data_IF_221325635420
#
_entry.id   IF_221325635420
#
_cell.length_a   1.000
_cell.length_b   1.000
_cell.length_c   1.000
_cell.angle_alpha   90.00
_cell.angle_beta   90.00
_cell.angle_gamma   90.00
#
_symmetry.space_group_name_H-M   'P 1'
#
loop_
_entity.id
_entity.type
_entity.pdbx_description
1 polymer ?
#
# COMPACT_ATOMS: atom_id res chain seq x y z
N UNK A 1 -12.80 10.89 11.72
CA UNK A 1 -12.44 10.03 13.04
C UNK A 1 -11.40 9.07 13.06
N UNK A 2 -10.35 9.03 13.51
CA UNK A 2 -9.16 8.05 13.32
C UNK A 2 -8.96 7.64 14.71
N UNK A 3 -9.10 6.09 14.83
CA UNK A 3 -9.38 5.21 15.91
C UNK A 3 -8.26 5.04 16.26
N UNK A 4 -7.35 4.93 17.38
CA UNK A 4 -5.80 4.64 18.30
C UNK A 4 -5.04 3.38 17.21
N UNK A 5 -5.83 2.24 17.14
CA UNK A 5 -5.35 1.11 16.20
C UNK A 5 -5.11 1.02 14.84
N UNK A 6 -5.90 2.47 14.45
CA UNK A 6 -5.44 2.85 12.74
C UNK A 6 -4.93 3.97 12.51
N UNK A 7 -4.24 4.54 13.35
CA UNK A 7 -2.86 5.25 13.32
C UNK A 7 -1.75 4.52 13.07
N UNK A 8 -1.31 3.61 13.47
CA UNK A 8 -0.16 3.02 12.67
C UNK A 8 -0.43 1.28 13.14
N UNK A 9 0.72 0.64 12.50
CA UNK A 9 0.96 -0.67 12.44
C UNK A 9 1.07 -1.23 13.73
N UNK A 10 2.18 -0.89 14.31
CA UNK A 10 2.24 -0.48 15.97
C UNK A 10 1.03 -0.18 16.72
N UNK A 11 1.34 -0.55 18.08
CA UNK A 11 0.63 0.44 19.10
C UNK A 11 1.55 1.79 19.76
N UNK A 12 0.99 2.31 19.27
CA UNK A 12 1.78 4.24 19.25
C UNK A 12 0.56 4.96 20.65
N UNK A 13 1.77 5.89 20.94
CA UNK A 13 0.82 6.95 22.09
C UNK A 13 0.92 8.26 20.87
N UNK A 14 -0.68 8.50 20.67
CA UNK A 14 -1.15 9.60 19.64
C UNK A 14 -0.06 10.36 19.71
N UNK A 15 -0.10 11.58 20.95
CA UNK A 15 0.52 12.19 20.95
C UNK A 15 1.74 12.57 20.68
N UNK A 16 2.53 11.95 21.46
CA UNK A 16 4.26 11.63 21.02
C UNK A 16 4.56 11.56 19.11
N UNK A 17 3.65 10.82 18.52
CA UNK A 17 3.72 11.05 17.26
C UNK A 17 2.71 12.15 16.43
N UNK A 18 2.04 12.55 17.15
CA UNK A 18 1.28 13.91 15.98
C UNK A 18 0.99 14.77 17.09
N UNK A 19 1.18 16.11 16.61
CA UNK A 19 0.79 17.56 16.68
C UNK A 19 -0.71 17.68 16.72
N UNK A 20 -1.25 18.71 17.45
CA UNK A 20 -2.95 19.26 17.16
C UNK A 20 -2.26 20.29 16.50
N UNK A 21 -3.03 20.22 15.48
CA UNK A 21 -2.76 21.27 13.81
C UNK A 21 -1.89 21.02 13.05
N UNK A 22 -1.69 19.51 13.16
CA UNK A 22 -0.71 18.93 12.03
C UNK A 22 -1.79 18.52 10.90
N UNK A 23 -1.66 18.62 9.46
CA UNK A 23 -1.78 18.54 8.38
C UNK A 23 -1.91 16.44 8.37
N UNK A 24 -2.57 15.43 8.12
CA UNK A 24 -1.56 14.38 7.96
C UNK A 24 -2.60 13.63 6.80
N UNK A 25 -2.26 12.86 6.01
CA UNK A 25 -2.50 12.27 5.41
C UNK A 25 -3.66 10.90 5.94
N UNK A 26 -4.72 10.10 5.57
CA UNK A 26 -5.37 9.17 5.94
C UNK A 26 -6.04 8.78 4.59
N UNK A 27 -6.27 7.63 4.67
CA UNK A 27 -7.32 6.99 3.84
C UNK A 27 -8.66 6.65 4.24
N UNK A 28 -10.00 6.92 3.67
CA UNK A 28 -11.54 6.41 4.02
C UNK A 28 -11.68 5.40 4.15
N UNK A 29 -11.95 4.75 5.23
CA UNK A 29 -12.44 3.49 5.80
C UNK A 29 -14.01 3.26 5.58
N UNK A 30 -14.74 4.52 5.74
CA UNK A 30 -16.19 4.28 6.31
C UNK A 30 -16.95 5.69 6.28
N UNK A 31 -18.07 5.51 5.55
CA UNK A 31 -18.39 6.90 5.55
C UNK A 31 -20.23 6.34 6.11
N UNK A 32 -20.45 6.91 7.27
CA UNK A 32 -21.78 7.05 7.87
C UNK A 32 -22.46 8.30 7.75
N UNK A 33 -23.28 8.25 6.88
CA UNK A 33 -24.11 9.46 6.24
C UNK A 33 -25.37 9.78 6.97
N UNK A 34 -25.80 8.62 8.11
CA UNK A 34 -26.82 9.01 9.15
C UNK A 34 -26.36 9.92 10.38
N UNK A 35 -24.88 9.82 10.86
CA UNK A 35 -24.35 10.21 11.82
C UNK A 35 -23.50 11.21 11.47
N UNK A 36 -23.45 11.28 10.16
CA UNK A 36 -22.01 12.51 9.62
C UNK A 36 -20.86 12.14 9.80
N UNK A 37 -20.72 11.04 10.16
CA UNK A 37 -19.39 10.58 10.40
C UNK A 37 -18.29 9.76 9.86
N UNK A 38 -17.33 10.11 9.20
CA UNK A 38 -16.41 9.53 8.89
C UNK A 38 -15.25 8.29 9.42
N UNK A 39 -15.13 7.40 9.18
CA UNK A 39 -14.02 6.97 9.50
C UNK A 39 -12.82 6.58 9.15
N UNK A 40 -11.71 6.60 9.23
CA UNK A 40 -10.27 7.21 8.66
C UNK A 40 -9.13 6.48 9.32
N UNK A 41 -8.09 6.34 8.04
CA UNK A 41 -6.79 5.33 8.34
C UNK A 41 -5.75 5.89 8.33
N UNK A 42 -5.10 5.87 8.77
CA UNK A 42 -2.99 6.40 8.31
C UNK A 42 -2.45 5.19 8.01
N UNK A 43 -2.73 4.00 9.39
CA UNK A 43 -2.05 2.62 8.72
C UNK A 43 -2.21 2.34 7.26
N UNK A 44 -3.73 2.57 6.85
CA UNK A 44 -4.01 2.09 5.38
C UNK A 44 -3.40 2.75 4.17
N UNK A 45 -3.15 4.36 4.67
CA UNK A 45 -2.47 5.34 3.76
C UNK A 45 -1.43 4.45 3.52
N UNK A 46 -0.65 4.47 4.57
CA UNK A 46 1.10 4.03 4.74
C UNK A 46 1.83 2.53 4.08
N UNK A 47 0.48 1.28 4.47
CA UNK A 47 1.18 -0.24 3.59
C UNK A 47 0.33 0.22 2.17
N UNK A 48 -0.87 1.29 1.90
CA UNK A 48 -1.07 1.93 0.22
C UNK A 48 -0.13 2.15 -0.62
N UNK A 49 0.63 3.57 0.48
CA UNK A 49 1.54 3.97 -0.70
C UNK A 49 3.31 2.91 -0.49
N UNK A 50 3.75 2.36 0.90
CA UNK A 50 4.77 1.38 0.39
C UNK A 50 3.99 0.33 -1.00
N UNK A 51 3.05 -0.63 -1.23
CA UNK A 51 2.69 -1.15 -2.28
C UNK A 51 2.54 -0.51 -3.47
N UNK A 52 2.37 0.93 -3.09
CA UNK A 52 2.77 1.33 -4.52
C UNK A 52 3.97 2.03 -5.62
N UNK A 53 4.97 2.31 -3.98
CA UNK A 53 6.77 2.62 -4.20
C UNK A 53 7.04 1.03 -4.60
N UNK A 54 6.42 -0.05 -4.22
CA UNK A 54 7.28 -1.42 -4.54
C UNK A 54 6.62 -1.58 -5.80
N UNK A 55 5.68 -1.37 -6.38
CA UNK A 55 4.98 -1.72 -7.45
C UNK A 55 5.58 -0.92 -8.39
N UNK A 56 5.94 0.42 -8.53
CA UNK A 56 6.66 1.40 -9.66
C UNK A 56 8.51 0.97 -9.59
N UNK A 57 8.99 0.32 -8.48
CA UNK A 57 10.10 0.19 -8.60
C UNK A 57 10.53 -1.20 -9.27
N UNK A 58 9.30 -1.99 -9.03
CA UNK A 58 9.28 -3.80 -9.94
C UNK A 58 8.93 -3.35 -11.60
N UNK A 59 7.92 -2.65 -11.85
CA UNK A 59 7.98 -1.91 -13.36
C UNK A 59 8.97 -1.01 -14.00
N UNK A 60 9.63 -0.23 -13.14
CA UNK A 60 10.90 0.26 -13.45
C UNK A 60 12.10 -1.04 -13.84
N UNK A 61 11.87 -1.90 -13.31
CA UNK A 61 12.77 -3.24 -13.21
C UNK A 61 12.35 -3.93 -14.29
N UNK A 62 10.91 -4.20 -14.84
CA UNK A 62 10.51 -4.67 -15.48
C UNK A 62 10.55 -3.93 -17.00
N UNK A 63 11.27 -3.01 -17.05
CA UNK A 63 11.16 -1.91 -18.44
C UNK A 63 12.62 -1.99 -18.56
N UNK A 64 13.65 -1.85 -17.61
CA UNK A 64 15.14 -2.50 -18.06
C UNK A 64 15.55 -3.76 -18.45
N UNK A 65 15.25 -4.64 -17.52
CA UNK A 65 15.50 -5.95 -18.44
C UNK A 65 14.27 -6.79 -19.50
N UNK A 66 14.39 -5.91 -19.98
CA UNK A 66 13.68 -7.03 -21.18
C UNK A 66 14.21 -7.78 -21.68
N UNK A 67 15.39 -8.47 -21.27
CA UNK A 67 16.04 -9.85 -22.23
C UNK A 67 16.31 -11.22 -21.73
N UNK A 68 15.90 -11.02 -19.81
CA UNK A 68 16.50 -12.40 -19.40
C UNK A 68 15.95 -12.38 -18.43
N UNK A 69 14.09 -12.00 -17.99
CA UNK A 69 13.85 -12.66 -17.14
C UNK A 69 13.39 -14.45 -16.82
N UNK A 70 14.04 -14.78 -15.93
CA UNK A 70 13.37 -16.31 -15.45
C UNK A 70 12.17 -16.27 -15.43
N UNK A 71 11.20 -15.85 -15.72
CA UNK A 71 9.99 -16.27 -16.06
C UNK A 71 9.49 -16.35 -17.74
N UNK A 72 10.07 -15.84 -17.98
CA UNK A 72 9.95 -15.69 -19.59
C UNK A 72 10.64 -17.39 -20.01
N UNK A 73 11.98 -17.14 -19.32
CA UNK A 73 12.69 -19.00 -19.31
C UNK A 73 11.82 -20.36 -18.93
N UNK A 74 11.17 -20.27 -17.82
CA UNK A 74 9.83 -21.16 -17.45
C UNK A 74 9.10 -21.30 -18.55
N UNK A 75 8.71 -20.32 -19.10
CA UNK A 75 7.04 -19.95 -19.63
C UNK A 75 7.55 -20.55 -21.24
N UNK A 76 8.89 -20.39 -22.11
CA UNK A 76 8.98 -20.69 -23.01
C UNK A 76 9.67 -22.25 -22.50
N UNK A 77 10.47 -23.03 -21.71
CA UNK A 77 10.53 -24.53 -21.47
C UNK A 77 9.28 -24.84 -21.23
N UNK A 78 7.84 -24.48 -20.87
CA UNK A 78 6.75 -25.05 -20.59
C UNK A 78 5.91 -25.11 -21.94
N UNK A 79 6.14 -24.21 -23.09
CA UNK A 79 5.61 -24.13 -24.15
C UNK A 79 6.47 -25.32 -25.10
N UNK A 80 7.86 -25.52 -24.70
CA UNK A 80 8.65 -26.31 -25.46
C UNK A 80 7.97 -28.02 -25.22
N UNK A 81 7.45 -28.20 -23.62
CA UNK A 81 6.96 -29.47 -23.32
C UNK A 81 5.69 -29.91 -23.53
N UNK A 82 4.64 -28.60 -23.87
CA UNK A 82 3.59 -29.34 -24.30
C UNK A 82 3.19 -28.89 -26.05
N UNK A 83 4.31 -28.99 -26.83
CA UNK A 83 4.51 -29.55 -27.99
C UNK A 83 4.87 -30.57 -28.45
#
# INVERSE_FOLDING_TARGET
FIPVKELDVEKVNPEEKFKAGETIKAVVLRVDKRKRNVLLSVKKYKMDSEKREVKEYMKQFDAEDSSFNLGNLIKDQIKDIDS
#
